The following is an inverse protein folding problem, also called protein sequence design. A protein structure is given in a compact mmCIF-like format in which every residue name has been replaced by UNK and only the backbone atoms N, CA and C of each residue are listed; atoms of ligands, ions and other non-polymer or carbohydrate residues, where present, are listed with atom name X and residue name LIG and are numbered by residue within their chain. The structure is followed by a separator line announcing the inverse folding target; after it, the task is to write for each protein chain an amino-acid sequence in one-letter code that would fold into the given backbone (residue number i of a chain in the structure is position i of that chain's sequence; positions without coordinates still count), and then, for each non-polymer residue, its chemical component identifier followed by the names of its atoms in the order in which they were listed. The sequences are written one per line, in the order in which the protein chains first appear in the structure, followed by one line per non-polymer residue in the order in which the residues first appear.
data_IF_878544587995
#
_entry.id   IF_878544587995
#
_cell.length_a   1.000
_cell.length_b   1.000
_cell.length_c   1.000
_cell.angle_alpha   90.00
_cell.angle_beta   90.00
_cell.angle_gamma   90.00
#
_symmetry.space_group_name_H-M   'P 1'
#
loop_
_entity.id
_entity.type
_entity.pdbx_description
1 polymer ?
#
# COMPACT_ATOMS: atom_id res chain seq x y z
N UNK A 1 21.00 -23.79 -7.47
CA UNK A 1 20.41 -22.22 -6.84
C UNK A 1 19.59 -22.27 -5.86
N UNK A 2 19.99 -21.41 -4.74
CA UNK A 2 19.40 -21.80 -3.75
C UNK A 2 17.94 -21.16 -3.56
N UNK A 3 17.12 -21.99 -2.44
CA UNK A 3 15.37 -22.08 -2.74
C UNK A 3 15.09 -20.40 -2.27
N UNK A 4 14.67 -19.82 -2.67
CA UNK A 4 13.92 -18.49 -1.79
C UNK A 4 12.60 -18.76 -1.86
N UNK A 5 12.01 -18.39 -0.41
CA UNK A 5 10.41 -18.76 0.33
C UNK A 5 9.83 -17.24 -1.30
N UNK A 6 8.89 -17.83 -0.92
CA UNK A 6 8.06 -17.11 -2.03
C UNK A 6 6.90 -16.32 -1.16
N UNK A 7 7.06 -14.71 -1.29
CA UNK A 7 6.33 -13.77 -0.68
C UNK A 7 5.18 -12.96 -1.42
N UNK A 8 3.78 -13.28 -0.92
CA UNK A 8 2.66 -12.14 -2.11
C UNK A 8 2.84 -10.94 -1.49
N UNK A 9 2.99 -9.63 -1.94
CA UNK A 9 3.27 -8.74 -1.64
C UNK A 9 1.96 -7.99 -2.15
N UNK A 10 0.96 -6.71 -1.55
CA UNK A 10 -0.05 -5.85 -1.73
C UNK A 10 0.65 -4.91 -2.19
N UNK A 11 0.92 -4.59 -3.64
CA UNK A 11 1.21 -3.72 -4.26
C UNK A 11 -0.13 -2.41 -4.98
N UNK A 12 0.03 -1.25 -4.41
CA UNK A 12 -0.94 -0.06 -4.49
C UNK A 12 -0.25 0.50 -5.42
N UNK A 13 0.95 0.86 -5.77
CA UNK A 13 2.09 1.28 -6.66
C UNK A 13 2.23 3.37 -5.97
N UNK A 14 1.41 2.77 -4.11
CA UNK A 14 1.69 3.67 -3.61
C UNK A 14 3.24 4.02 -2.61
N UNK A 15 3.85 5.43 -2.26
CA UNK A 15 5.03 5.29 -1.51
C UNK A 15 5.03 3.93 -0.58
N UNK A 16 4.37 3.70 0.47
CA UNK A 16 3.93 2.45 1.53
C UNK A 16 4.40 1.81 0.91
N UNK A 17 3.60 0.65 -0.27
CA UNK A 17 3.57 -0.89 -1.00
C UNK A 17 4.87 -0.95 -0.87
N UNK A 18 5.66 0.34 -1.92
CA UNK A 18 6.91 0.49 -2.75
C UNK A 18 7.91 0.08 -1.72
N UNK A 19 7.65 1.08 -0.92
CA UNK A 19 8.77 0.66 0.18
C UNK A 19 8.77 -1.11 1.05
N UNK A 20 7.34 -1.16 1.23
CA UNK A 20 6.91 -2.56 1.26
C UNK A 20 7.47 -4.32 1.06
N UNK A 21 7.25 -3.65 -0.91
CA UNK A 21 8.25 -4.36 -2.00
C UNK A 21 9.62 -4.68 -1.43
N UNK A 22 10.40 -3.47 -1.50
CA UNK A 22 11.57 -3.48 -0.99
C UNK A 22 12.20 -4.00 0.17
N UNK A 23 11.37 -4.11 1.24
CA UNK A 23 12.21 -4.60 2.33
C UNK A 23 11.68 -6.16 2.45
N UNK A 24 10.57 -6.34 1.51
CA UNK A 24 10.62 -8.37 1.44
C UNK A 24 11.45 -8.41 0.63
N UNK A 25 11.60 -7.76 -0.11
CA UNK A 25 13.13 -8.40 -0.95
C UNK A 25 14.64 -8.15 -0.93
N UNK A 26 14.82 -7.02 0.14
CA UNK A 26 16.06 -7.20 0.92
C UNK A 26 16.15 -8.61 1.93
N UNK A 27 15.30 -8.61 2.48
CA UNK A 27 14.86 -9.82 3.33
C UNK A 27 15.08 -11.48 2.32
N UNK A 28 15.51 -11.38 0.94
CA UNK A 28 15.69 -12.46 -0.31
C UNK A 28 14.45 -13.44 -0.57
N UNK A 29 13.19 -12.64 -0.13
CA UNK A 29 11.97 -13.69 -0.85
C UNK A 29 11.90 -13.35 -2.17
N UNK A 30 11.21 -14.40 -2.75
CA UNK A 30 10.83 -14.56 -4.26
C UNK A 30 9.78 -13.69 -4.30
N UNK A 31 9.73 -12.60 -5.05
CA UNK A 31 8.25 -11.47 -4.66
C UNK A 31 7.19 -11.65 -5.95
N UNK A 32 5.86 -12.33 -5.69
CA UNK A 32 4.91 -12.12 -6.24
C UNK A 32 3.70 -10.84 -5.83
N UNK A 33 4.15 -10.07 -6.24
CA UNK A 33 3.16 -8.69 -5.97
C UNK A 33 1.56 -8.41 -6.64
N UNK A 34 0.42 -8.47 -5.99
CA UNK A 34 -0.64 -8.91 -6.12
C UNK A 34 -0.90 -6.88 -6.17
N UNK A 35 -1.51 -6.57 -7.08
CA UNK A 35 -2.86 -4.98 -6.97
C UNK A 35 -4.27 -5.67 -7.36
N UNK A 36 -4.91 -4.85 -6.84
CA UNK A 36 -6.13 -4.94 -7.22
C UNK A 36 -6.77 -3.76 -7.63
N UNK A 37 -7.10 -3.73 -9.02
CA UNK A 37 -8.37 -2.86 -9.55
C UNK A 37 -10.28 -2.69 -8.98
N UNK A 38 -9.90 -1.81 -7.81
CA UNK A 38 -11.18 -2.28 -6.97
C UNK A 38 -12.26 -1.02 -7.41
N UNK A 39 -12.01 -0.39 -8.12
CA UNK A 39 -12.49 0.78 -9.19
C UNK A 39 -12.52 2.34 -8.31
N UNK A 40 -11.08 2.32 -8.36
CA UNK A 40 -10.63 3.23 -7.52
C UNK A 40 -10.66 4.73 -8.70
N UNK A 41 -11.04 5.51 -8.40
CA UNK A 41 -11.06 6.87 -9.39
C UNK A 41 -9.93 6.74 -10.64
N UNK A 42 -9.06 6.61 -9.96
CA UNK A 42 -7.82 6.95 -11.16
C UNK A 42 -6.73 5.44 -11.43
N UNK A 43 -6.71 5.46 -12.75
CA UNK A 43 -6.03 3.88 -12.96
C UNK A 43 -4.57 4.30 -13.07
N UNK A 44 -3.96 5.40 -12.79
CA UNK A 44 -2.63 5.53 -12.66
C UNK A 44 -1.94 4.82 -11.35
N UNK A 45 -2.88 4.55 -10.39
CA UNK A 45 -2.27 3.70 -9.21
C UNK A 45 -1.97 2.64 -9.71
N UNK A 46 -2.46 2.00 -10.86
CA UNK A 46 -1.98 0.40 -11.17
C UNK A 46 -0.85 0.55 -12.59
N UNK A 47 -0.76 1.82 -12.98
CA UNK A 47 0.53 1.82 -13.80
C UNK A 47 1.69 2.14 -12.70
N UNK A 48 1.58 3.48 -12.00
CA UNK A 48 2.57 3.13 -10.81
C UNK A 48 2.96 1.44 -9.84
N UNK A 49 2.07 0.80 -9.88
CA UNK A 49 2.05 -0.33 -9.34
C UNK A 49 3.08 -1.64 -10.45
N UNK A 50 2.46 -1.54 -11.71
CA UNK A 50 3.88 -2.22 -12.71
C UNK A 50 4.93 -1.54 -12.80
N UNK A 51 5.00 -0.04 -13.05
CA UNK A 51 6.49 0.60 -12.95
C UNK A 51 7.33 0.01 -11.47
N UNK A 52 6.87 0.22 -10.85
CA UNK A 52 7.37 0.19 -9.25
C UNK A 52 8.14 -1.82 -9.49
N UNK A 53 6.98 -2.50 -9.89
CA UNK A 53 6.91 -3.98 -9.92
C UNK A 53 8.51 -4.78 -11.20
N UNK A 54 8.10 -4.12 -12.12
CA UNK A 54 9.21 -3.89 -12.64
C UNK A 54 10.35 -3.66 -12.85
N UNK A 55 10.55 -2.36 -12.00
CA UNK A 55 11.70 -1.97 -11.36
C UNK A 55 12.62 -2.96 -10.46
N UNK A 56 11.70 -3.54 -9.65
CA UNK A 56 11.92 -4.33 -8.67
C UNK A 56 12.32 -5.95 -9.48
N UNK A 57 11.60 -6.18 -10.60
CA UNK A 57 11.79 -7.25 -10.80
C UNK A 57 11.18 -8.81 -10.52
N UNK A 58 9.99 -8.07 -9.96
CA UNK A 58 9.59 -9.30 -9.06
C UNK A 58 8.81 -10.38 -10.00
N UNK A 59 8.77 -11.71 -9.19
CA UNK A 59 8.79 -12.89 -10.10
C UNK A 59 7.17 -12.84 -11.18
N UNK A 60 6.22 -12.26 -10.47
CA UNK A 60 5.13 -12.31 -10.94
C UNK A 60 4.55 -10.94 -10.52
N UNK A 61 3.66 -10.16 -11.51
CA UNK A 61 2.91 -9.20 -10.72
C UNK A 61 1.38 -9.59 -11.83
N UNK A 62 0.34 -9.93 -10.22
CA UNK A 62 -0.80 -10.24 -10.91
C UNK A 62 -1.98 -8.58 -10.50
N UNK A 63 -3.16 -8.66 -11.38
CA UNK A 63 -3.98 -7.38 -11.54
C UNK A 63 -5.21 -8.33 -11.16
N UNK A 64 -5.94 -8.03 -10.00
CA UNK A 64 -6.97 -8.71 -10.18
C UNK A 64 -8.21 -7.72 -9.98
N UNK A 65 -9.48 -7.89 -10.87
CA UNK A 65 -10.61 -6.68 -10.77
C UNK A 65 -11.37 -7.06 -10.10
N UNK A 66 -12.01 -6.19 -9.08
CA UNK A 66 -13.04 -6.34 -7.88
C UNK A 66 -14.00 -4.72 -8.32
N UNK A 67 -15.25 -4.74 -7.95
CA UNK A 67 -16.11 -3.60 -7.87
C UNK A 67 -16.43 -3.24 -6.63
N UNK A 68 -15.51 -2.46 -5.78
CA UNK A 68 -15.77 -1.88 -4.48
C UNK A 68 -16.86 -0.35 -5.13
N UNK A 69 -17.14 -0.09 -5.83
CA UNK A 69 -17.39 1.06 -6.18
C UNK A 69 -19.31 0.84 -5.86
N UNK A 70 -19.51 -0.85 -5.74
CA UNK A 70 -20.93 -1.19 -5.75
C UNK A 70 -21.31 -1.00 -4.28
N UNK A 71 -20.51 -0.79 -3.37
CA UNK A 71 -20.76 -0.71 -1.99
C UNK A 71 -21.21 1.00 -1.60
N UNK A 72 -20.10 1.68 -2.35
CA UNK A 72 -20.33 3.26 -2.08
C UNK A 72 -19.68 4.07 -0.54
N UNK A 73 -20.10 5.01 -0.59
CA UNK A 73 -19.63 5.55 0.93
C UNK A 73 -18.16 5.95 1.39
N UNK A 74 -17.15 5.63 0.06
CA UNK A 74 -16.04 6.25 -0.17
C UNK A 74 -15.94 7.08 -0.96
N UNK A 75 -14.89 8.97 -0.54
CA UNK A 75 -14.52 9.19 -1.66
C UNK A 75 -13.61 9.08 -2.73
N UNK A 76 -13.35 7.51 -2.28
CA UNK A 76 -12.89 6.90 -3.09
C UNK A 76 -12.60 5.90 -4.39
N UNK A 77 -14.45 5.57 -4.03
CA UNK A 77 -15.15 4.80 -4.85
C UNK A 77 -16.28 5.13 -4.76
N UNK A 78 -16.59 6.66 -4.31
CA UNK A 78 -17.76 7.06 -4.67
C UNK A 78 -18.05 8.64 -5.22
N UNK A 79 -19.20 9.04 -5.78
CA UNK A 79 -18.89 10.08 -6.14
C UNK A 79 -19.29 11.27 -5.02
N UNK A 80 -18.08 11.22 -4.23
CA UNK A 80 -17.54 12.44 -3.13
C UNK A 80 -16.68 13.21 -3.30
N UNK A 81 -16.60 14.03 -3.13
CA UNK A 81 -14.97 15.24 -2.99
C UNK A 81 -13.83 14.38 -2.40
N UNK A 82 -13.01 14.49 -2.63
CA UNK A 82 -12.09 14.37 -1.98
C UNK A 82 -11.18 15.65 -1.32
N UNK A 83 -11.31 15.35 0.09
CA UNK A 83 -11.22 16.82 1.29
C UNK A 83 -9.75 17.43 0.77
N UNK A 84 -9.43 18.35 0.57
CA UNK A 84 -7.81 19.25 0.15
C UNK A 84 -8.05 20.15 1.61
N UNK A 85 -6.65 20.76 1.20
CA UNK A 85 -6.27 21.41 2.15
C UNK A 85 -6.25 21.88 3.64
N UNK A 86 -7.00 20.25 4.28
CA UNK A 86 -6.62 19.80 5.73
C UNK A 86 -5.12 19.72 6.13
N UNK A 87 -5.24 20.79 7.79
CA UNK A 87 -4.30 20.67 8.42
C UNK A 87 -3.76 19.34 9.04
N UNK A 88 -2.60 18.37 8.74
CA UNK A 88 -1.98 16.89 9.33
C UNK A 88 -2.91 17.00 10.72
N UNK A 89 -2.41 18.08 11.56
CA UNK A 89 -2.68 18.19 12.94
C UNK A 89 -4.24 17.99 13.58
N UNK A 90 -5.39 18.70 12.59
CA UNK A 90 -6.89 18.70 12.19
C UNK A 90 -7.28 17.36 12.20
N UNK A 91 -6.98 16.68 11.63
CA UNK A 91 -7.40 15.35 11.59
C UNK A 91 -8.12 14.94 12.91
N UNK A 92 -9.49 15.25 12.59
CA UNK A 92 -10.39 14.81 13.92
C UNK A 92 -10.51 13.23 13.98
N UNK A 93 -10.90 12.62 15.22
CA UNK A 93 -10.24 11.02 16.14
C UNK A 93 -11.45 10.63 14.95
N UNK A 94 -11.90 10.66 14.05
CA UNK A 94 -12.95 10.02 13.60
C UNK A 94 -12.55 8.81 12.21
N UNK A 95 -13.32 8.03 11.59
CA UNK A 95 -12.99 7.62 10.51
C UNK A 95 -13.09 8.62 9.23
N UNK A 96 -11.78 8.87 7.93
CA UNK A 96 -11.95 9.47 7.36
C UNK A 96 -13.21 8.77 6.20
N UNK A 97 -13.41 10.64 5.36
CA UNK A 97 -14.54 10.06 3.92
C UNK A 97 -13.70 8.76 3.13
N UNK A 98 -12.41 9.08 3.02
CA UNK A 98 -11.49 8.24 2.41
C UNK A 98 -11.00 6.92 2.58
N UNK A 99 -11.70 6.50 3.77
CA UNK A 99 -11.70 4.88 3.97
C UNK A 99 -12.42 4.10 3.32
N UNK A 100 -12.02 3.09 2.37
CA UNK A 100 -13.19 2.46 1.98
C UNK A 100 -13.44 1.11 2.89
N UNK A 101 -14.89 0.76 2.94
CA UNK A 101 -15.09 0.19 4.26
C UNK A 101 -14.56 -1.33 3.63
N UNK A 102 -14.09 -2.06 5.04
CA UNK A 102 -13.36 -3.01 4.72
C UNK A 102 -12.41 -3.45 3.69
N UNK A 103 -12.06 -2.44 2.65
CA UNK A 103 -10.31 -2.96 1.94
C UNK A 103 -9.78 -3.71 2.29
N UNK A 104 -8.96 -3.49 3.15
CA UNK A 104 -7.66 -4.13 3.65
C UNK A 104 -7.94 -5.68 3.89
N UNK A 105 -9.24 -6.33 4.58
CA UNK A 105 -9.50 -7.13 4.89
C UNK A 105 -10.08 -8.13 3.04
N UNK A 106 -10.51 -7.28 2.39
CA UNK A 106 -10.92 -7.81 0.92
C UNK A 106 -9.13 -8.06 0.46
N UNK A 107 -8.44 -7.58 0.32
CA UNK A 107 -7.20 -7.30 -0.37
C UNK A 107 -6.63 -8.72 0.49
N UNK A 108 -6.80 -8.49 1.49
CA UNK A 108 -5.69 -9.54 2.49
C UNK A 108 -6.27 -11.05 2.23
N UNK A 109 -7.50 -11.17 1.68
CA UNK A 109 -8.33 -12.47 1.44
C UNK A 109 -7.96 -13.13 -0.06
N UNK A 110 -8.17 -11.64 -0.81
CA UNK A 110 -7.48 -12.17 -1.97
C UNK A 110 -5.87 -12.62 -1.89
N UNK A 111 -5.10 -12.34 -1.41
CA UNK A 111 -3.29 -12.33 -0.98
C UNK A 111 -3.04 -13.25 -0.28
N UNK A 112 -4.00 -14.05 0.41
CA UNK A 112 -4.21 -15.32 1.06
C UNK A 112 -4.75 -16.65 0.54
N UNK A 113 -5.68 -16.49 -0.28
CA UNK A 113 -5.96 -17.28 -1.79
C UNK A 113 -4.85 -17.50 -2.96
N UNK A 114 -4.22 -16.24 -3.17
CA UNK A 114 -3.06 -16.64 -3.66
C UNK A 114 -1.93 -17.38 -3.14
N UNK A 115 -1.60 -16.59 -1.73
CA UNK A 115 -0.12 -17.35 -0.94
C UNK A 115 -0.71 -18.74 -1.28
N UNK A 116 -1.84 -19.42 -0.68
CA UNK A 116 -1.77 -20.45 -0.73
C UNK A 116 -1.31 -21.43 -1.84
N UNK A 117 -2.45 -21.01 -3.01
CA UNK A 117 -1.92 -21.74 -4.39
C UNK A 117 -0.59 -21.48 -4.82
N UNK A 118 -0.25 -21.09 -4.00
CA UNK A 118 1.29 -20.52 -4.24
C UNK A 118 2.34 -21.30 -3.50
N UNK A 119 2.22 -21.62 -2.52
CA UNK A 119 2.63 -22.29 -1.56
C UNK A 119 3.45 -21.68 -0.57
N UNK A 120 3.23 -19.96 -0.36
CA UNK A 120 3.63 -18.90 0.21
C UNK A 120 2.98 -18.76 1.75
N UNK A 121 3.94 -18.72 2.80
CA UNK A 121 3.72 -18.70 4.25
C UNK A 121 3.81 -17.07 4.96
N UNK A 122 4.05 -16.41 3.52
CA UNK A 122 4.49 -14.73 3.67
C UNK A 122 3.16 -14.17 3.20
N UNK A 123 2.65 -13.16 3.72
CA UNK A 123 2.22 -12.27 2.90
C UNK A 123 2.71 -10.44 3.15
N UNK A 124 3.24 -9.56 2.52
CA UNK A 124 3.23 -8.25 2.87
C UNK A 124 2.37 -7.39 2.36
N UNK A 125 2.28 -6.53 3.78
CA UNK A 125 1.27 -5.42 3.43
C UNK A 125 1.31 -4.16 3.97
N UNK A 126 1.51 -3.04 3.38
CA UNK A 126 2.31 -1.73 3.35
C UNK A 126 1.58 -0.18 4.52
N UNK A 127 0.37 -1.29 5.66
CA UNK A 127 -0.59 -0.43 6.64
C UNK A 127 0.91 0.00 7.59
N UNK A 128 0.16 1.54 7.74
CA UNK A 128 0.87 2.13 8.51
C UNK A 128 -0.29 2.99 9.71
N UNK A 129 -0.08 2.66 11.35
CA UNK A 129 -0.70 2.68 12.00
C UNK A 129 -0.66 4.61 12.24
N UNK A 130 0.38 4.91 12.19
CA UNK A 130 0.54 6.07 12.64
C UNK A 130 -0.31 7.49 11.57
N UNK A 131 0.20 6.89 10.80
CA UNK A 131 -0.25 7.89 9.54
C UNK A 131 -1.86 8.00 9.33
N UNK A 132 -2.30 6.85 9.32
CA UNK A 132 -3.91 6.44 8.98
C UNK A 132 -4.10 6.07 10.24
N UNK A 133 -4.52 6.61 11.40
CA UNK A 133 -4.72 6.58 13.03
C UNK A 133 -6.46 6.17 12.54
N UNK A 134 -7.06 6.25 11.83
CA UNK A 134 -8.62 6.92 11.57
C UNK A 134 -8.88 5.47 10.55
N UNK A 135 -8.22 4.57 10.73
CA UNK A 135 -8.34 3.41 9.11
C UNK A 135 -8.39 1.95 10.23
N UNK A 136 -9.21 1.32 10.58
CA UNK A 136 -9.72 0.41 11.85
C UNK A 136 -9.20 -0.96 11.04
N UNK A 137 -8.70 -1.05 9.67
CA UNK A 137 -7.84 -2.14 8.78
C UNK A 137 -6.87 -1.73 9.07
N UNK A 138 -6.49 -0.97 9.51
CA UNK A 138 -4.39 -0.57 9.72
C UNK A 138 -4.10 -0.73 10.77
N UNK A 139 -4.58 -1.39 11.88
CA UNK A 139 -4.63 -1.59 13.54
C UNK A 139 -3.69 -2.92 13.92
N UNK A 140 -2.56 -2.72 14.30
CA UNK A 140 -2.01 -3.92 14.67
C UNK A 140 -2.97 -5.17 14.76
N UNK A 141 -4.07 -5.02 16.19
CA UNK A 141 -4.80 -6.05 16.70
C UNK A 141 -5.94 -6.70 15.32
N UNK A 142 -5.99 -5.50 14.64
CA UNK A 142 -6.86 -6.12 13.42
C UNK A 142 -6.20 -7.10 12.51
N UNK A 143 -4.50 -6.81 12.30
CA UNK A 143 -4.12 -7.43 11.41
C UNK A 143 -3.43 -9.05 12.05
N UNK A 144 -3.63 -8.87 13.63
CA UNK A 144 -3.31 -10.09 14.46
C UNK A 144 -4.62 -11.46 14.37
N UNK A 145 -5.46 -10.37 14.27
CA UNK A 145 -6.96 -11.24 14.19
C UNK A 145 -7.19 -11.77 13.23
N UNK A 146 -6.73 -11.20 11.80
CA UNK A 146 -6.44 -11.93 10.38
C UNK A 146 -5.96 -12.78 10.14
N UNK A 147 -4.18 -12.55 10.58
CA UNK A 147 -3.86 -13.66 10.65
C UNK A 147 -3.69 -15.38 11.46
N UNK A 148 -4.62 -14.95 12.88
CA UNK A 148 -5.26 -15.97 13.22
C UNK A 148 -6.68 -16.76 12.68
N UNK A 149 -7.23 -15.97 11.97
CA UNK A 149 -8.32 -16.25 10.98
C UNK A 149 -7.56 -16.94 9.78
N UNK A 150 -7.04 -16.64 9.25
CA UNK A 150 -6.47 -16.86 8.26
C UNK A 150 -5.32 -18.52 8.46
N UNK A 151 -4.58 -18.58 9.30
CA UNK A 151 -4.14 -19.63 9.99
C UNK A 151 -5.58 -21.16 10.21
N UNK A 152 -6.60 -20.69 10.66
CA UNK A 152 -7.45 -21.56 10.97
C UNK A 152 -8.55 -22.02 9.23
N UNK A 153 -8.48 -20.96 8.71
CA UNK A 153 -9.09 -21.37 7.54
C UNK A 153 -8.32 -22.05 5.81
N UNK A 154 -7.23 -21.95 6.29
CA UNK A 154 -6.29 -22.56 5.18
C UNK A 154 -5.47 -24.10 5.90
N UNK A 155 -5.53 -24.62 4.55
CA UNK A 155 -5.01 -25.89 4.59
C UNK A 155 -3.78 -26.25 5.24
N UNK A 156 -2.71 -24.64 4.77
CA UNK A 156 -1.73 -25.17 5.37
C UNK A 156 -1.73 -25.12 7.08
N UNK A 157 -2.72 -24.07 7.58
CA UNK A 157 -3.03 -23.88 9.00
C UNK A 157 -3.49 -25.02 9.65
N UNK A 158 -4.38 -26.15 8.67
CA UNK A 158 -5.25 -27.27 9.03
C UNK A 158 -3.97 -28.57 9.36
N UNK A 159 -2.97 -28.78 8.58
CA UNK A 159 -2.27 -29.39 8.54
C UNK A 159 -1.03 -29.49 9.64
N UNK A 160 -0.87 -28.03 9.92
CA UNK A 160 0.01 -27.75 11.37
C UNK A 160 1.13 -27.47 10.95
N UNK A 161 1.58 -28.02 9.91
CA UNK A 161 3.21 -27.51 9.88
C UNK A 161 4.17 -26.36 9.25
N UNK A 162 3.25 -25.44 8.70
CA UNK A 162 3.25 -24.49 8.70
C UNK A 162 2.22 -23.22 8.69
N UNK A 163 2.98 -22.03 9.37
CA UNK A 163 1.74 -20.77 9.84
C UNK A 163 2.34 -19.57 8.62
N UNK A 164 0.70 -19.25 7.91
CA UNK A 164 1.26 -17.88 7.48
C UNK A 164 1.07 -16.64 8.51
N UNK A 165 1.83 -16.20 7.50
CA UNK A 165 2.50 -14.99 8.51
C UNK A 165 2.44 -13.46 7.43
N UNK A 166 1.64 -12.71 7.88
CA UNK A 166 1.34 -11.26 7.77
C UNK A 166 2.58 -9.78 8.13
N UNK A 167 3.30 -9.88 7.28
CA UNK A 167 4.10 -8.77 7.30
C UNK A 167 3.60 -7.44 7.45
N UNK A 168 3.74 -6.50 8.61
CA UNK A 168 3.43 -4.94 8.34
C UNK A 168 4.67 -4.25 8.69
N UNK A 169 5.82 -4.06 8.05
CA UNK A 169 6.76 -3.67 8.39
C UNK A 169 7.08 -2.01 8.54
N UNK A 170 5.78 -1.53 8.37
CA UNK A 170 6.21 0.13 8.24
C UNK A 170 4.93 0.57 9.31
N UNK A 171 4.42 -0.18 9.88
CA UNK A 171 3.01 0.04 10.94
C UNK A 171 3.81 0.81 12.17
N UNK A 172 4.74 1.47 12.65
CA UNK A 172 4.98 1.78 13.58
C UNK A 172 6.08 2.84 12.78
N UNK A 173 6.23 2.62 11.67
CA UNK A 173 7.36 3.93 11.32
C UNK A 173 6.63 4.99 10.84
N UNK A 174 7.53 6.70 11.36
CA UNK A 174 7.11 7.88 10.59
C UNK A 174 7.37 7.68 9.07
N UNK A 175 6.46 8.60 8.32
CA UNK A 175 6.68 8.28 6.68
C UNK A 175 8.51 8.96 6.63
N UNK A 176 8.88 9.63 7.33
CA UNK A 176 10.22 10.00 6.92
C UNK A 176 11.18 8.67 6.86
N UNK A 177 10.96 7.88 8.16
CA UNK A 177 12.12 6.37 8.56
C UNK A 177 11.23 5.51 7.09
N UNK A 178 9.77 5.68 6.24
CA UNK A 178 9.27 5.00 5.54
C UNK A 178 10.59 5.33 4.56
N UNK A 179 10.53 6.55 4.35
CA UNK A 179 11.03 7.21 2.60
C UNK A 179 12.56 6.97 2.25
N UNK A 180 13.41 7.18 4.28
CA UNK A 180 14.90 6.92 4.25
C UNK A 180 15.20 5.30 3.74
N UNK A 181 14.11 4.68 4.42
CA UNK A 181 14.61 3.36 4.67
C UNK A 181 14.15 2.88 3.00
N UNK A 182 13.41 3.26 2.50
CA UNK A 182 13.03 2.99 1.00
C UNK A 182 14.33 3.41 0.10
N UNK A 183 14.91 4.20 0.08
CA UNK A 183 15.43 4.76 -0.93
C UNK A 183 17.22 4.08 -0.11
N UNK A 184 17.14 3.49 0.92
CA UNK A 184 18.60 2.32 1.54
C UNK A 184 18.14 1.61 0.34
N UNK A 185 17.07 0.85 0.44
CA UNK A 185 16.39 -0.17 0.01
C UNK A 185 16.67 -0.55 -1.67
N UNK A 186 17.09 0.62 -2.34
CA UNK A 186 16.69 1.19 -3.78
C UNK A 186 14.97 1.44 -4.30
N UNK A 187 14.16 1.89 -3.61
CA UNK A 187 12.93 2.17 -3.80
C UNK A 187 13.34 3.54 -4.77
N UNK A 188 12.85 3.46 -6.18
CA UNK A 188 12.65 5.00 -6.75
C UNK A 188 11.22 5.08 -6.32
N UNK A 189 10.92 6.39 -5.72
CA UNK A 189 10.18 7.14 -5.99
C UNK A 189 9.06 7.86 -7.10
N UNK A 190 9.87 8.39 -7.53
CA UNK A 190 9.50 9.11 -9.06
C UNK A 190 8.66 8.14 -9.98
N UNK A 191 8.80 7.06 -9.89
CA UNK A 191 7.69 5.48 -10.21
C UNK A 191 6.28 5.54 -9.45
N UNK A 192 6.17 6.55 -7.77
CA UNK A 192 5.49 6.06 -6.99
C UNK A 192 4.27 7.05 -7.52
N UNK A 193 2.74 6.49 -7.38
CA UNK A 193 1.78 7.65 -7.20
C UNK A 193 0.76 7.67 -5.72
N UNK A 194 0.80 8.50 -5.12
CA UNK A 194 -0.16 8.35 -3.63
C UNK A 194 -1.46 9.39 -3.78
N UNK A 195 -1.57 10.00 -4.86
CA UNK A 195 -2.62 11.19 -4.67
C UNK A 195 -4.18 10.96 -5.03
N UNK A 196 -4.99 10.83 -4.14
CA UNK A 196 -6.25 10.52 -4.40
C UNK A 196 -7.33 11.03 -5.62
N UNK A 197 -6.94 12.39 -5.80
CA UNK A 197 -7.33 12.82 -7.08
C UNK A 197 -6.00 13.92 -8.05
N UNK A 198 -5.66 12.85 -8.76
CA UNK A 198 -4.16 13.52 -9.42
C UNK A 198 -4.97 14.54 -11.07
N UNK A 199 -4.19 14.90 -11.74
CA UNK A 199 -4.41 15.67 -12.78
C UNK A 199 -5.12 14.28 -13.94
N UNK A 200 -5.63 14.94 -14.99
CA UNK A 200 -5.70 14.06 -16.09
C UNK A 200 -4.02 13.84 -16.86
N UNK A 201 -3.15 14.60 -16.28
CA UNK A 201 -1.74 14.16 -16.92
C UNK A 201 -0.86 13.97 -15.77
N UNK A 202 -1.75 12.76 -15.10
CA UNK A 202 -1.39 12.41 -13.54
C UNK A 202 -0.49 12.86 -12.83
N UNK A 203 -0.14 14.52 -12.46
CA UNK A 203 0.50 15.28 -11.59
C UNK A 203 -0.77 15.11 -10.36
N UNK A 204 0.36 15.24 -9.16
CA UNK A 204 -0.28 14.88 -7.83
C UNK A 204 -0.80 16.05 -7.28
N UNK A 205 -2.41 16.41 -7.13
CA UNK A 205 -3.06 17.67 -6.96
C UNK A 205 -1.99 18.47 -5.49
N UNK A 206 -1.27 18.05 -4.49
CA UNK A 206 -0.67 18.46 -3.49
C UNK A 206 -1.73 18.86 -2.40
N UNK A 207 -2.90 18.84 -2.41
CA UNK A 207 -3.69 19.05 -1.82
C UNK A 207 -4.10 18.18 -0.46
N UNK A 208 -4.45 16.70 -1.37
CA UNK A 208 -5.01 15.54 -0.01
C UNK A 208 -4.58 15.14 0.58
N UNK A 209 -5.13 14.79 1.41
CA UNK A 209 -4.27 13.98 2.68
C UNK A 209 -3.21 13.12 2.82
N UNK A 210 -3.15 12.19 1.14
CA UNK A 210 -2.04 11.58 1.05
C UNK A 210 -0.92 12.58 0.31
N UNK A 211 -0.87 13.21 -0.21
CA UNK A 211 -0.30 14.35 -1.21
C UNK A 211 0.73 15.21 0.23
N UNK A 212 -0.26 15.36 1.59
CA UNK A 212 -0.20 16.29 2.32
C UNK A 212 1.12 15.36 3.54
N UNK A 213 1.11 14.02 3.79
CA UNK A 213 1.78 13.35 4.01
C UNK A 213 2.90 12.84 3.53
N UNK A 214 3.07 12.21 2.43
CA UNK A 214 3.74 12.82 1.72
C UNK A 214 4.87 13.35 1.41
N UNK A 215 4.46 15.18 0.90
CA UNK A 215 5.35 16.26 1.25
C UNK A 215 5.81 16.60 2.72
N UNK A 216 4.98 16.16 3.86
CA UNK A 216 5.36 15.93 5.38
C UNK A 216 6.90 15.10 5.49
N UNK A 217 6.86 14.11 4.93
CA UNK A 217 7.76 12.90 5.23
C UNK A 217 9.01 13.56 4.32
N UNK A 218 8.82 13.88 3.26
CA UNK A 218 10.21 14.39 2.65
C UNK A 218 10.79 15.66 2.96
N UNK A 219 10.00 16.39 3.81
CA UNK A 219 10.63 17.07 3.85
C UNK A 219 11.38 17.06 5.65
N UNK A 220 10.53 15.99 6.26
CA UNK A 220 11.25 15.53 7.42
C UNK A 220 12.47 14.64 6.83
N UNK A 221 12.35 14.37 6.54
CA UNK A 221 13.48 13.32 5.73
C UNK A 221 14.68 14.06 5.32
N UNK A 222 14.39 15.82 5.04
CA UNK A 222 15.64 16.33 4.27
C UNK A 222 15.91 16.59 2.55
N UNK A 223 14.65 15.38 2.29
CA UNK A 223 15.25 14.44 0.60
C UNK A 223 13.67 15.54 0.03
N UNK A 224 14.18 15.96 -1.54
CA UNK A 224 12.84 16.57 -2.41
C UNK A 224 12.24 15.24 -3.01
N UNK A 225 11.11 15.97 -2.75
CA UNK A 225 9.79 14.50 -3.94
C UNK A 225 10.28 14.57 -5.18
N UNK A 226 10.10 13.73 -5.84
CA UNK A 226 10.58 13.80 -6.99
C UNK A 226 9.39 13.59 -8.00
N UNK A 227 8.13 13.24 -7.41
CA UNK A 227 6.94 13.39 -7.84
C UNK A 227 6.40 15.32 -8.58
N UNK A 228 5.57 15.25 -9.47
CA UNK A 228 5.22 16.25 -10.03
C UNK A 228 3.64 16.60 -9.35
N UNK A 229 3.76 18.29 -9.10
CA UNK A 229 2.70 18.43 -8.53
C UNK A 229 1.73 19.62 -9.31
N UNK A 230 0.59 19.40 -9.40
CA UNK A 230 0.15 21.02 -10.10
C UNK A 230 0.62 22.28 -9.88
N UNK A 231 0.64 22.54 -10.49
CA UNK A 231 1.31 24.50 -10.19
C UNK A 231 2.74 24.63 -8.85
N UNK A 232 2.89 23.96 -9.15
CA UNK A 232 4.88 24.09 -8.81
C UNK A 232 5.54 23.16 -9.80
N UNK A 233 6.38 24.05 -10.27
CA UNK A 233 7.76 23.69 -10.99
C UNK A 233 8.24 22.85 -10.04
N UNK A 234 9.19 22.16 -10.16
CA UNK A 234 10.02 21.46 -10.31
C UNK A 234 11.05 22.85 -9.68
N UNK A 235 11.51 23.22 -8.37
CA UNK A 235 12.58 24.01 -8.23
C UNK A 235 13.77 23.14 -8.59
N UNK A 236 14.80 23.61 -9.16
CA UNK A 236 15.68 22.69 -9.44
C UNK A 236 16.82 22.92 -8.23
#
# INVERSE_FOLDING_TARGET
MKYKPKAVVLLSGGLDSATTLAIAKSQGFDIYALSINYGQRHKIELEAAQRVAQHFRVSKHMVVDINLRLFGKSALTDDIDVPKGRKVEKRGGGIPVTYVPARNTIFLSLALAWAEVLGSEDIFIGVNALDYSGYPDCRSEYIAAYENMANLATKAGMVGKQKLKIHTPLIKMTKAQIIKMGLELGADYSLTHSCYDPSATGEACGQCDSCQLRLKGFRQAGISDPVRYRGKSLLK
#
